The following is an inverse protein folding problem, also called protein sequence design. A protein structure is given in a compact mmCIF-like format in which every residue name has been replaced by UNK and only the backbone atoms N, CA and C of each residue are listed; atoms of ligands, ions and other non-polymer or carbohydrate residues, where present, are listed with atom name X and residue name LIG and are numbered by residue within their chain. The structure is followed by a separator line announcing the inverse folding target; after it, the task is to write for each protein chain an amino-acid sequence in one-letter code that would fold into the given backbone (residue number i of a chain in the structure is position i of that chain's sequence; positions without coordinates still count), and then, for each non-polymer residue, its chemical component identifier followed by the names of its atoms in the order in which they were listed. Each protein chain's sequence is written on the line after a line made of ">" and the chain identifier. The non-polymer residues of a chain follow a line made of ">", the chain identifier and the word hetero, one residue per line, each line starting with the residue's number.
data_IF_334833473168
#
_entry.id   IF_334833473168
#
_cell.length_a   1.000
_cell.length_b   1.000
_cell.length_c   1.000
_cell.angle_alpha   90.00
_cell.angle_beta   90.00
_cell.angle_gamma   90.00
#
_symmetry.space_group_name_H-M   'P 1'
#
loop_
_entity.id
_entity.type
_entity.pdbx_description
1 polymer ?
#
# COMPACT_ATOMS: atom_id res chain seq x y z
N UNK A 1 -1.39 8.50 17.67
CA UNK A 1 -1.64 8.24 16.09
C UNK A 1 -2.09 7.14 15.59
N UNK A 2 -3.27 6.84 14.94
CA UNK A 2 -3.78 5.98 14.85
C UNK A 2 -3.27 5.32 13.41
N UNK A 3 -2.52 5.72 12.73
CA UNK A 3 -1.71 5.15 11.41
C UNK A 3 -0.85 4.32 11.79
N UNK A 4 0.14 5.36 12.74
CA UNK A 4 1.62 4.67 13.41
C UNK A 4 0.73 3.32 14.32
N UNK A 5 -0.07 3.25 15.26
CA UNK A 5 -0.87 2.22 15.77
C UNK A 5 -1.00 0.89 15.07
N UNK A 6 -1.88 1.29 13.93
CA UNK A 6 -1.99 0.12 12.87
C UNK A 6 -1.02 -0.64 12.54
N UNK A 7 -0.21 0.05 12.07
CA UNK A 7 0.81 -0.49 11.34
C UNK A 7 2.19 -1.33 12.44
N UNK A 8 2.66 -0.30 13.17
CA UNK A 8 3.39 -0.86 14.63
C UNK A 8 2.22 -2.60 15.34
N UNK A 9 1.04 -2.12 15.33
CA UNK A 9 0.33 -3.74 15.31
C UNK A 9 0.76 -4.71 14.78
N UNK A 10 0.70 -4.68 13.54
CA UNK A 10 0.47 -5.49 12.12
C UNK A 10 2.08 -6.06 12.05
N UNK A 11 3.37 -5.10 12.79
CA UNK A 11 4.49 -5.44 12.79
C UNK A 11 4.86 -6.39 13.90
N UNK A 12 3.90 -6.10 14.89
CA UNK A 12 4.23 -6.86 16.53
C UNK A 12 4.07 -8.37 15.99
N UNK A 13 3.02 -8.30 15.48
CA UNK A 13 2.43 -9.74 15.06
C UNK A 13 3.17 -11.19 14.55
N UNK A 14 3.76 -10.32 13.36
CA UNK A 14 4.72 -10.78 12.76
C UNK A 14 6.29 -11.30 13.20
N UNK A 15 6.60 -12.66 12.64
CA UNK A 15 8.02 -12.99 13.20
C UNK A 15 9.07 -11.60 13.28
N UNK A 16 10.44 -11.93 13.67
CA UNK A 16 11.49 -10.85 13.72
C UNK A 16 11.50 -10.60 12.04
N UNK A 17 11.85 -12.07 11.58
CA UNK A 17 12.21 -12.50 9.97
C UNK A 17 11.66 -11.77 9.15
N UNK A 18 9.83 -12.34 9.20
CA UNK A 18 8.83 -11.35 8.25
C UNK A 18 8.65 -10.03 8.53
N UNK A 19 8.79 -9.97 9.88
CA UNK A 19 8.40 -8.38 10.15
C UNK A 19 9.94 -7.04 9.43
N UNK A 20 11.28 -7.68 9.93
CA UNK A 20 12.11 -7.28 9.23
C UNK A 20 12.02 -7.12 7.36
N UNK A 21 11.45 -8.19 7.12
CA UNK A 21 11.67 -8.66 5.18
C UNK A 21 10.49 -7.40 5.33
N UNK A 22 9.25 -7.37 6.16
CA UNK A 22 8.30 -6.16 5.27
C UNK A 22 8.70 -4.97 5.62
N UNK A 23 9.24 -4.35 6.96
CA UNK A 23 9.98 -2.70 6.95
C UNK A 23 11.11 -3.05 5.72
N UNK A 24 12.04 -3.92 4.92
CA UNK A 24 12.30 -3.24 4.22
C UNK A 24 11.61 -3.07 2.68
N UNK A 25 10.76 -4.03 2.56
CA UNK A 25 10.01 -3.96 1.36
C UNK A 25 9.20 -2.33 1.09
N UNK A 26 8.67 -1.90 2.73
CA UNK A 26 7.90 -0.47 2.81
C UNK A 26 9.25 0.47 2.50
N UNK A 27 10.23 0.50 3.10
CA UNK A 27 11.59 1.55 3.26
C UNK A 27 12.16 1.46 1.46
N UNK A 28 12.39 0.71 0.84
CA UNK A 28 12.39 0.67 -1.05
C UNK A 28 11.24 1.33 -1.15
N UNK A 29 10.06 1.18 -0.81
CA UNK A 29 9.23 1.49 -1.53
C UNK A 29 8.91 2.93 -1.70
N UNK A 30 9.27 3.76 -0.10
CA UNK A 30 9.13 4.93 0.33
C UNK A 30 10.14 5.54 -0.19
N UNK A 31 11.57 4.83 -0.14
CA UNK A 31 12.48 5.86 -0.89
C UNK A 31 12.48 6.04 -2.34
N UNK A 32 12.03 4.64 -3.49
CA UNK A 32 11.26 5.15 -4.85
C UNK A 32 10.59 6.43 -4.86
N UNK A 33 9.55 5.68 -3.74
CA UNK A 33 8.32 7.22 -4.21
C UNK A 33 9.18 8.55 -4.06
N UNK A 34 10.18 8.56 -2.56
CA UNK A 34 10.82 10.05 -2.61
C UNK A 34 11.55 10.70 -4.02
N UNK A 35 12.48 9.87 -4.26
CA UNK A 35 13.22 10.17 -5.67
C UNK A 35 13.01 10.15 -6.87
N UNK A 36 11.53 8.94 -6.99
CA UNK A 36 11.30 9.15 -8.70
C UNK A 36 9.73 9.71 -8.77
N UNK A 37 9.22 9.94 -7.76
CA UNK A 37 7.82 10.51 -8.01
C UNK A 37 7.78 12.30 -7.33
N UNK A 38 7.92 12.45 -5.59
CA UNK A 38 7.93 13.45 -5.10
C UNK A 38 9.34 14.29 -5.21
N UNK A 39 10.28 13.77 -6.17
CA UNK A 39 11.33 14.86 -6.33
C UNK A 39 11.38 15.80 -7.56
N UNK A 40 10.46 14.77 -8.83
CA UNK A 40 10.14 15.15 -9.72
C UNK A 40 9.48 16.15 -10.29
N UNK A 41 7.89 16.08 -9.30
CA UNK A 41 6.53 16.71 -9.63
C UNK A 41 5.91 16.65 -7.46
N UNK A 42 5.18 17.63 -8.02
CA UNK A 42 4.87 18.20 -6.59
C UNK A 42 3.21 17.00 -6.57
N UNK A 43 3.32 16.20 -5.80
CA UNK A 43 2.06 15.27 -5.87
C UNK A 43 1.52 14.96 -4.03
N UNK A 44 0.36 15.03 -4.21
CA UNK A 44 -0.36 14.87 -2.99
C UNK A 44 -0.86 13.52 -2.60
N UNK A 45 0.27 13.13 -2.13
CA UNK A 45 0.39 11.28 -1.96
C UNK A 45 0.52 11.26 -0.56
N UNK A 46 -0.09 10.71 0.27
CA UNK A 46 0.55 9.81 1.04
C UNK A 46 1.08 9.32 1.97
N UNK A 47 1.93 9.15 2.27
CA UNK A 47 3.10 7.62 2.87
C UNK A 47 3.08 6.81 3.67
N UNK A 48 1.66 6.86 4.28
CA UNK A 48 0.72 5.89 5.04
C UNK A 48 -0.22 4.71 3.69
N UNK A 49 -0.72 5.74 2.69
CA UNK A 49 -1.20 4.94 1.41
C UNK A 49 -0.28 3.75 1.50
N UNK A 50 0.71 4.37 0.66
CA UNK A 50 2.03 3.24 0.18
C UNK A 50 2.62 2.36 1.14
N UNK A 51 2.36 2.36 2.90
CA UNK A 51 2.53 1.67 3.71
C UNK A 51 1.35 0.20 3.28
N UNK A 52 0.38 1.01 3.46
CA UNK A 52 -0.47 -0.04 3.18
C UNK A 52 -0.93 -0.69 1.74
N UNK A 53 -0.21 -0.36 0.87
CA UNK A 53 -0.15 -0.98 -0.18
C UNK A 53 0.31 -2.19 -0.27
N UNK A 54 1.82 -2.11 0.61
CA UNK A 54 2.93 -2.26 1.15
C UNK A 54 2.49 -3.95 1.57
N UNK A 55 1.89 -3.80 2.65
CA UNK A 55 1.27 -4.48 3.89
C UNK A 55 0.11 -4.94 2.63
N UNK A 56 -0.43 -5.31 2.62
CA UNK A 56 -1.56 -5.66 1.76
C UNK A 56 -1.26 -7.07 0.84
N UNK A 57 -0.21 -6.15 0.00
CA UNK A 57 0.41 -6.62 -1.28
C UNK A 57 1.49 -7.67 -0.91
N UNK A 58 2.17 -7.70 0.91
CA UNK A 58 2.98 -8.40 1.22
C UNK A 58 2.41 -9.74 1.94
N UNK A 59 1.29 -8.97 2.42
CA UNK A 59 0.13 -10.61 3.34
C UNK A 59 -0.75 -11.09 2.32
N UNK A 60 -1.10 -11.23 1.40
CA UNK A 60 -2.05 -11.51 0.20
C UNK A 60 -1.56 -12.45 -0.99
N UNK A 61 -0.06 -11.96 -1.12
CA UNK A 61 0.64 -11.89 -2.72
C UNK A 61 1.76 -12.63 -2.26
N UNK A 62 2.92 -12.82 -0.83
CA UNK A 62 4.08 -12.54 -0.98
C UNK A 62 4.73 -13.39 0.21
N UNK A 63 3.63 -13.51 1.33
CA UNK A 63 3.93 -13.72 2.65
C UNK A 63 4.61 -15.32 2.48
N UNK A 64 5.89 -15.51 3.72
CA UNK A 64 6.57 -16.92 3.04
C UNK A 64 7.45 -16.73 2.42
N UNK A 65 7.27 -15.88 0.76
CA UNK A 65 8.17 -15.62 -0.21
C UNK A 65 9.53 -14.35 0.22
N UNK A 66 10.24 -14.71 0.56
CA UNK A 66 11.30 -13.26 1.22
C UNK A 66 12.27 -13.17 0.11
N UNK A 67 11.86 -12.74 -0.97
CA UNK A 67 12.47 -12.30 -2.19
C UNK A 67 11.88 -10.50 -2.53
N UNK A 68 12.72 -10.01 -2.17
CA UNK A 68 12.08 -8.29 -2.12
C UNK A 68 11.68 -7.52 -3.49
N UNK A 69 12.84 -8.06 -4.71
CA UNK A 69 12.90 -7.98 -5.76
C UNK A 69 11.29 -8.37 -6.49
N UNK A 70 11.09 -9.63 -6.20
CA UNK A 70 9.35 -9.56 -6.40
C UNK A 70 8.17 -8.80 -6.17
N UNK A 71 8.50 -9.01 -4.61
CA UNK A 71 7.54 -8.17 -3.62
C UNK A 71 7.51 -6.60 -4.72
N UNK A 72 8.52 -5.96 -4.58
CA UNK A 72 8.66 -4.50 -5.71
C UNK A 72 7.99 -4.09 -6.50
N UNK A 73 8.56 -5.56 -7.40
CA UNK A 73 7.20 -5.73 -8.84
C UNK A 73 5.93 -5.95 -8.41
N UNK A 74 5.68 -6.84 -7.10
CA UNK A 74 4.00 -6.98 -7.06
C UNK A 74 3.91 -5.34 -6.42
N UNK A 75 4.21 -4.85 -5.79
CA UNK A 75 3.92 -3.43 -5.28
C UNK A 75 3.74 -2.45 -6.61
N UNK A 76 4.88 -2.58 -7.50
CA UNK A 76 4.49 -1.70 -8.49
C UNK A 76 3.20 -2.02 -9.95
N UNK A 77 3.27 -3.36 -9.60
CA UNK A 77 1.86 -3.89 -10.73
C UNK A 77 0.86 -3.18 -9.89
N UNK A 78 0.51 -3.12 -8.58
CA UNK A 78 -0.64 -3.13 -7.85
C UNK A 78 -1.04 -1.27 -8.17
N UNK A 79 0.34 -0.56 -7.98
CA UNK A 79 0.39 1.08 -8.04
C UNK A 79 -0.33 1.33 -9.64
N UNK A 80 -0.07 0.06 -11.11
CA UNK A 80 -0.06 0.72 -12.00
C UNK A 80 -1.50 0.35 -12.71
N UNK A 81 -2.15 -0.36 -11.57
CA UNK A 81 -3.96 -1.03 -11.52
C UNK A 81 -4.27 -0.78 -10.63
N UNK A 82 -4.18 0.70 -10.10
CA UNK A 82 -4.48 1.09 -8.74
C UNK A 82 -6.58 1.45 -8.26
N UNK A 83 -6.78 1.61 -9.86
CA UNK A 83 -8.17 1.27 -10.21
C UNK A 83 -9.21 -0.07 -9.66
N UNK A 84 -7.85 -1.13 -9.20
CA UNK A 84 -8.43 -2.50 -8.83
C UNK A 84 -8.27 -2.91 -7.38
N UNK A 85 -8.04 -1.68 -6.91
CA UNK A 85 -7.60 -1.61 -4.99
C UNK A 85 -8.76 -1.39 -4.25
N UNK A 86 -9.10 -2.48 -3.48
CA UNK A 86 -10.13 -2.74 -3.23
C UNK A 86 -10.17 -3.54 -1.11
N UNK A 87 -9.54 -2.36 -0.72
CA UNK A 87 -8.80 -3.07 0.68
C UNK A 87 -9.80 -2.58 1.55
N UNK A 88 -10.13 -3.61 2.79
CA UNK A 88 -11.40 -4.14 3.74
C UNK A 88 -9.87 -4.60 4.66
N UNK A 89 -10.25 -4.05 6.22
CA UNK A 89 -9.09 -4.53 7.51
C UNK A 89 -10.03 -5.40 8.10
N UNK A 90 -10.38 -6.50 8.04
CA UNK A 90 -11.26 -7.33 8.94
C UNK A 90 -11.17 -7.79 10.13
N UNK A 91 -9.55 -7.58 10.56
CA UNK A 91 -9.23 -7.38 12.15
C UNK A 91 -9.25 -6.48 12.94
N UNK A 92 -9.64 -5.24 12.22
CA UNK A 92 -10.08 -4.17 12.77
C UNK A 92 -11.93 -3.69 12.93
N UNK A 93 -12.66 -4.33 11.79
CA UNK A 93 -14.16 -3.66 11.93
C UNK A 93 -14.49 -5.32 10.64
N UNK A 94 -15.70 -5.26 10.64
CA UNK A 94 -16.76 -6.03 9.95
C UNK A 94 -17.06 -5.38 8.53
N UNK A 95 -17.22 -5.58 7.95
CA UNK A 95 -17.62 -5.56 6.05
C UNK A 95 -19.36 -4.75 6.13
N UNK A 96 -19.38 -4.71 7.47
CA UNK A 96 -21.08 -4.30 7.87
C UNK A 96 -20.85 -2.94 8.54
N UNK A 97 -19.61 -2.75 9.05
CA UNK A 97 -19.45 -1.38 9.81
C UNK A 97 -19.17 -0.31 9.23
N UNK A 98 -18.51 -0.67 7.31
CA UNK A 98 -18.59 -0.12 6.40
C UNK A 98 -19.81 0.31 5.88
N UNK A 99 -19.93 2.11 5.48
CA UNK A 99 -21.14 2.60 5.05
C UNK A 99 -21.06 1.76 3.56
N UNK A 100 -22.40 0.94 2.97
CA UNK A 100 -22.30 0.92 1.54
C UNK A 100 -21.74 1.08 0.27
N UNK A 101 -22.56 2.82 0.57
CA UNK A 101 -21.53 3.74 -0.55
C UNK A 101 -20.20 3.86 -0.73
N UNK A 102 -19.23 3.30 0.19
CA UNK A 102 -18.04 2.98 0.06
C UNK A 102 -17.65 2.40 -1.30
N UNK A 103 -18.30 1.04 -1.26
CA UNK A 103 -18.27 0.22 -2.04
C UNK A 103 -18.50 0.33 -3.35
N UNK A 104 -19.06 1.47 -3.84
CA UNK A 104 -19.33 2.11 -5.25
C UNK A 104 -17.98 2.74 -5.70
N UNK A 105 -16.61 3.00 -4.62
CA UNK A 105 -16.26 3.85 -4.77
C UNK A 105 -14.73 2.82 -5.44
N UNK A 106 -14.11 3.22 -6.31
CA UNK A 106 -12.73 2.85 -7.30
C UNK A 106 -11.85 3.48 -7.39
N UNK A 107 -10.41 3.55 -6.69
CA UNK A 107 -9.84 2.36 -5.78
C UNK A 107 -10.51 2.63 -4.57
N UNK A 108 -10.26 1.57 -3.56
CA UNK A 108 -11.25 1.50 -2.02
C UNK A 108 -9.98 0.80 -1.58
N UNK A 109 -9.69 2.09 -0.71
CA UNK A 109 -8.45 1.95 0.76
C UNK A 109 -9.62 2.54 2.29
N UNK A 110 -10.12 1.56 2.83
CA UNK A 110 -10.70 2.24 3.82
C UNK A 110 -9.95 2.16 4.91
N UNK A 111 -9.46 3.20 5.17
CA UNK A 111 -9.09 3.25 6.59
C UNK A 111 -9.26 2.60 7.55
N UNK A 112 -8.21 1.96 8.04
CA UNK A 112 -7.63 0.74 8.96
C UNK A 112 -8.71 1.40 10.62
N UNK A 113 -8.34 2.70 10.69
CA UNK A 113 -9.12 3.52 11.81
C UNK A 113 -10.08 4.19 11.95
N UNK A 114 -11.06 4.08 10.73
CA UNK A 114 -12.15 4.86 10.18
C UNK A 114 -12.87 3.79 9.28
N UNK A 115 -13.90 3.24 9.96
CA UNK A 115 -14.56 2.46 8.83
C UNK A 115 -16.00 3.11 7.64
N UNK A 116 -15.65 4.53 7.83
CA UNK A 116 -16.56 5.68 7.16
C UNK A 116 -15.15 6.45 6.15
N UNK A 117 -14.17 6.03 5.99
CA UNK A 117 -13.38 7.41 5.56
C UNK A 117 -12.48 6.00 4.04
N UNK A 118 -12.67 6.04 3.08
CA UNK A 118 -12.14 6.08 2.51
C UNK A 118 -10.84 6.99 1.74
N UNK A 119 -9.71 6.18 2.46
CA UNK A 119 -8.34 7.00 1.97
C UNK A 119 -7.43 7.19 0.31
N UNK A 120 -8.33 6.50 -0.36
CA UNK A 120 -7.43 6.14 -1.80
C UNK A 120 -7.94 7.25 -2.37
N UNK A 121 -9.45 8.24 -2.09
CA UNK A 121 -9.77 9.40 -2.55
C UNK A 121 -8.89 10.44 -2.85
N UNK A 122 -8.08 10.22 -1.15
CA UNK A 122 -7.28 11.59 -0.71
C UNK A 122 -6.19 11.84 -1.44
N UNK A 123 -5.75 10.71 -2.44
CA UNK A 123 -4.22 10.92 -2.88
C UNK A 123 -4.40 11.05 -4.10
N UNK A 124 -3.52 11.93 -4.84
CA UNK A 124 -3.20 11.29 -6.57
C UNK A 124 -2.47 10.70 -6.77
N UNK A 125 -3.17 9.38 -7.88
CA UNK A 125 -2.87 8.19 -7.89
C UNK A 125 -1.56 8.23 -9.10
N UNK A 126 -2.12 9.42 -9.93
CA UNK A 126 -2.27 9.49 -11.92
C UNK A 126 -0.25 9.43 -11.93
N UNK A 127 0.43 10.25 -11.25
CA UNK A 127 2.17 10.69 -11.13
C UNK A 127 2.48 9.24 -10.53
N UNK A 128 1.89 8.71 -9.22
CA UNK A 128 2.43 7.43 -8.80
C UNK A 128 2.75 6.01 -9.80
N UNK A 129 1.17 6.14 -10.46
CA UNK A 129 1.19 5.26 -11.80
C UNK A 129 2.13 5.23 -12.60
N UNK A 130 1.81 6.35 -13.45
CA UNK A 130 3.19 6.72 -14.06
C UNK A 130 4.96 6.09 -13.87
N UNK A 131 5.41 6.40 -12.78
CA UNK A 131 6.11 6.01 -11.91
C UNK A 131 6.59 4.89 -11.50
N UNK A 132 5.44 3.64 -11.26
CA UNK A 132 5.60 2.35 -11.27
C UNK A 132 5.78 1.72 -12.45
N UNK A 133 5.19 2.41 -13.26
CA UNK A 133 4.82 1.54 -15.01
C UNK A 133 6.46 1.42 -15.45
N UNK A 134 7.07 2.94 -14.98
CA UNK A 134 8.61 2.43 -15.39
C UNK A 134 9.64 1.35 -14.58
N UNK A 135 9.20 1.52 -13.22
CA UNK A 135 9.80 0.59 -12.28
C UNK A 135 9.91 -0.54 -12.64
N UNK A 136 8.72 -1.03 -13.08
CA UNK A 136 8.65 -2.09 -13.30
C UNK A 136 9.01 -2.67 -14.96
N UNK A 137 8.84 -1.91 -15.77
CA UNK A 137 10.13 -2.14 -17.35
C UNK A 137 11.31 -2.44 -16.79
N UNK A 138 11.57 -1.66 -15.72
CA UNK A 138 13.55 -1.53 -15.47
C UNK A 138 13.47 -2.93 -14.49
N UNK A 139 12.85 -3.47 -13.74
CA UNK A 139 12.58 -4.71 -13.00
C UNK A 139 12.66 -5.55 -14.06
N UNK A 140 11.88 -5.70 -15.05
CA UNK A 140 11.67 -6.44 -16.24
C UNK A 140 12.75 -6.98 -17.43
N UNK A 141 13.82 -6.34 -17.37
CA UNK A 141 15.15 -6.28 -17.70
C UNK A 141 15.79 -7.14 -16.79
#
# INVERSE_FOLDING_TARGET
>A
MAEIDFMGGKLKQLTPRDGDHLRKLILLVKYWFKTEVKAKKEVDFKSYVLELVCLHTWENQMRGLLDLRACLRAVFRVLVDFGQIRYLWTDKYTRSDVPSSLFLQSPLIVDPEDPWRNIANEVDWLPVREAAAKALDSLSR
#
